data_IF_034915321518
#
_entry.id   IF_034915321518
#
_cell.length_a   1.000
_cell.length_b   1.000
_cell.length_c   1.000
_cell.angle_alpha   90.00
_cell.angle_beta   90.00
_cell.angle_gamma   90.00
#
_symmetry.space_group_name_H-M   'P 1'
#
loop_
_entity.id
_entity.type
_entity.pdbx_description
1 polymer ?
#
# COMPACT_ATOMS: atom_id res chain seq x y z
N UNK A 1 10.39 30.22 3.90
CA UNK A 1 10.31 29.27 2.01
C UNK A 1 8.58 28.65 2.61
N UNK A 2 8.06 28.46 1.30
CA UNK A 2 6.78 27.75 1.63
C UNK A 2 7.30 26.32 1.37
N UNK A 3 6.20 25.84 2.10
CA UNK A 3 6.39 23.47 2.38
C UNK A 3 6.57 23.28 0.55
N UNK A 4 7.53 22.61 0.42
CA UNK A 4 7.91 21.82 -0.87
C UNK A 4 6.51 20.29 -0.85
N UNK A 5 6.59 19.84 0.56
CA UNK A 5 5.62 18.83 0.63
C UNK A 5 4.19 19.28 1.13
N UNK A 6 2.75 18.69 1.02
CA UNK A 6 2.08 18.47 1.68
C UNK A 6 1.62 16.87 1.80
N UNK A 7 2.25 16.95 3.62
CA UNK A 7 1.76 15.36 4.00
C UNK A 7 0.28 15.10 4.68
N UNK A 8 -0.19 13.70 3.91
CA UNK A 8 -1.82 13.67 4.03
C UNK A 8 -1.87 12.29 4.85
N UNK A 9 -1.77 12.69 6.37
CA UNK A 9 -2.09 11.77 7.29
C UNK A 9 -3.85 11.10 7.61
N UNK A 10 -3.79 10.09 7.30
CA UNK A 10 -5.15 9.65 7.13
C UNK A 10 -5.20 8.51 8.19
N UNK A 11 -6.30 9.43 9.15
CA UNK A 11 -6.49 8.70 10.73
C UNK A 11 -7.56 7.96 11.03
N UNK A 12 -7.97 6.82 11.25
CA UNK A 12 -9.31 5.80 11.69
C UNK A 12 -8.46 5.48 13.14
N UNK A 13 -9.10 5.63 14.53
CA UNK A 13 -9.30 5.28 15.94
C UNK A 13 -8.05 4.17 15.72
N UNK A 14 -6.52 5.34 16.06
CA UNK A 14 -5.35 5.14 16.54
C UNK A 14 -5.33 6.45 16.65
N UNK A 15 -5.75 6.90 18.11
CA UNK A 15 -5.19 8.00 18.76
C UNK A 15 -3.73 7.63 19.00
N UNK A 16 -2.98 7.31 19.73
CA UNK A 16 -1.52 7.68 20.31
C UNK A 16 -0.73 7.20 19.27
N UNK A 17 -0.89 6.06 18.04
CA UNK A 17 -0.18 5.75 16.76
C UNK A 17 0.11 7.30 15.78
N UNK A 18 -1.14 8.07 15.78
CA UNK A 18 -1.74 9.34 15.26
C UNK A 18 -0.35 10.34 16.03
N UNK A 19 -0.24 10.16 17.33
CA UNK A 19 0.39 11.08 18.24
C UNK A 19 1.78 10.92 17.94
N UNK A 20 2.12 9.76 18.01
CA UNK A 20 3.73 9.53 17.51
C UNK A 20 3.94 9.86 15.83
N UNK A 21 3.02 9.75 15.31
CA UNK A 21 3.31 10.10 13.16
C UNK A 21 3.43 11.52 13.57
N UNK A 22 2.56 12.06 13.84
CA UNK A 22 2.41 13.96 14.12
C UNK A 22 3.92 14.17 14.70
N UNK A 23 4.41 13.71 16.12
CA UNK A 23 6.04 13.85 16.36
C UNK A 23 6.58 14.15 15.88
N UNK A 24 7.10 12.75 15.21
CA UNK A 24 8.02 12.55 14.33
C UNK A 24 7.91 12.89 12.88
N UNK A 25 6.82 13.87 12.75
CA UNK A 25 6.88 14.83 11.46
C UNK A 25 7.13 16.12 12.01
N UNK A 26 6.98 16.67 12.89
CA UNK A 26 7.13 18.00 13.76
C UNK A 26 8.64 18.62 13.64
N UNK A 27 9.77 17.78 13.21
CA UNK A 27 10.91 18.18 12.56
C UNK A 27 11.02 18.73 11.33
N UNK A 28 10.18 18.30 10.56
CA UNK A 28 10.67 18.25 9.09
C UNK A 28 9.47 19.97 9.02
N UNK A 29 8.32 20.05 9.40
CA UNK A 29 7.54 20.83 9.82
C UNK A 29 8.12 22.56 10.02
N UNK A 30 8.51 22.32 11.12
CA UNK A 30 9.31 23.13 11.95
C UNK A 30 10.59 23.66 10.69
N UNK A 31 10.99 23.21 10.04
CA UNK A 31 11.69 23.01 9.17
C UNK A 31 11.46 23.93 7.83
N UNK A 32 10.11 24.18 8.07
CA UNK A 32 9.35 24.69 6.68
C UNK A 32 9.17 23.53 5.52
N UNK A 33 9.77 22.66 5.53
CA UNK A 33 9.98 21.39 4.36
C UNK A 33 8.45 21.16 4.11
N UNK A 34 7.66 20.37 5.34
CA UNK A 34 6.45 20.18 4.84
C UNK A 34 4.99 20.75 5.54
N UNK A 35 4.13 21.12 5.19
CA UNK A 35 2.94 20.60 5.38
C UNK A 35 2.21 19.63 6.04
N UNK A 36 1.35 19.87 7.57
CA UNK A 36 0.95 18.80 7.84
C UNK A 36 -0.75 18.87 7.82
N UNK A 37 -1.12 17.82 7.59
CA UNK A 37 -3.06 17.48 7.23
C UNK A 37 -3.39 16.43 8.00
N UNK A 38 -3.88 16.76 8.43
CA UNK A 38 -4.85 14.70 9.03
C UNK A 38 -6.18 15.19 8.39
N UNK A 39 -6.14 14.07 7.71
CA UNK A 39 -7.76 13.42 7.49
C UNK A 39 -8.42 12.53 8.65
N UNK A 40 -9.11 13.05 9.54
CA UNK A 40 -9.47 11.55 10.22
C UNK A 40 -11.01 11.40 9.83
N UNK A 41 -11.06 10.13 9.51
CA UNK A 41 -12.15 9.41 8.71
C UNK A 41 -13.13 8.61 9.96
N UNK A 42 -14.09 9.95 10.51
CA UNK A 42 -14.69 9.63 11.29
C UNK A 42 -14.84 8.71 12.82
N UNK A 43 -13.05 8.86 13.51
CA UNK A 43 -12.57 8.32 14.86
C UNK A 43 -13.88 8.89 15.91
N UNK A 44 -13.70 8.16 16.85
CA UNK A 44 -14.59 7.92 17.93
C UNK A 44 -13.77 7.23 19.38
N UNK A 45 -12.39 7.70 19.10
CA UNK A 45 -11.44 7.65 20.35
C UNK A 45 -10.81 8.57 20.53
N UNK A 46 -11.18 9.89 20.44
CA UNK A 46 -10.94 11.46 20.82
C UNK A 46 -9.11 11.81 19.83
N UNK A 47 -9.06 10.90 18.72
CA UNK A 47 -8.57 11.32 17.76
C UNK A 47 -8.28 12.41 17.24
N UNK A 48 -9.25 13.10 16.84
CA UNK A 48 -9.68 14.92 16.63
C UNK A 48 -9.27 16.05 17.51
N UNK A 49 -9.87 15.46 18.43
CA UNK A 49 -9.59 16.32 19.86
C UNK A 49 -8.25 16.73 20.18
N UNK A 50 -7.41 15.25 20.37
CA UNK A 50 -5.75 15.09 20.23
C UNK A 50 -5.40 16.04 19.67
N UNK A 51 -5.55 16.27 18.37
CA UNK A 51 -5.09 16.57 17.41
C UNK A 51 -4.86 18.51 17.39
N UNK A 52 -6.42 18.26 18.31
CA UNK A 52 -6.46 20.08 18.04
C UNK A 52 -5.75 20.31 19.65
N UNK A 53 -5.97 19.76 20.33
CA UNK A 53 -5.35 20.44 21.21
C UNK A 53 -3.81 20.26 21.65
N UNK A 54 -3.06 19.24 21.38
CA UNK A 54 -1.47 19.02 20.76
C UNK A 54 -0.88 19.43 19.76
N UNK A 55 -1.62 19.22 18.89
CA UNK A 55 -0.61 19.49 17.25
C UNK A 55 -1.74 20.69 16.66
N UNK A 56 -1.63 21.94 16.85
CA UNK A 56 -2.61 23.36 16.60
C UNK A 56 -1.46 23.54 15.40
N UNK A 57 -0.37 23.11 14.78
CA UNK A 57 0.60 23.35 13.84
C UNK A 57 0.21 22.26 12.77
N UNK A 58 -0.98 21.45 12.88
CA UNK A 58 -1.62 20.64 11.65
C UNK A 58 -2.67 21.09 11.59
N UNK A 59 -3.09 21.27 10.28
CA UNK A 59 -4.31 21.18 10.13
C UNK A 59 -5.29 20.10 9.65
N UNK A 60 -6.61 19.95 10.60
CA UNK A 60 -7.55 18.86 10.80
C UNK A 60 -8.50 18.98 10.02
N UNK A 61 -8.92 17.89 9.36
CA UNK A 61 -10.29 17.59 8.41
C UNK A 61 -10.62 16.31 9.36
N UNK A 62 -11.80 16.96 9.83
CA UNK A 62 -12.54 15.75 10.98
C UNK A 62 -13.73 15.63 10.06
N UNK A 63 -13.93 14.21 9.12
CA UNK A 63 -15.02 13.77 8.50
C UNK A 63 -16.32 13.42 9.27
N UNK A 64 -17.46 13.66 9.37
CA UNK A 64 -18.74 12.90 9.75
C UNK A 64 -18.63 11.52 9.87
N UNK A 65 -18.11 10.33 8.33
CA UNK A 65 -17.73 9.25 7.75
C UNK A 65 -16.35 8.83 7.12
N UNK A 66 -16.37 8.12 7.34
CA UNK A 66 -15.21 7.45 6.82
C UNK A 66 -15.22 7.14 5.56
N UNK A 67 -14.38 8.43 4.60
CA UNK A 67 -14.75 8.53 3.20
C UNK A 67 -13.60 7.42 2.13
N UNK A 68 -12.85 6.65 3.09
CA UNK A 68 -12.31 5.76 2.36
C UNK A 68 -10.79 6.70 2.96
N UNK A 69 -9.48 6.23 2.44
CA UNK A 69 -8.29 6.51 2.05
C UNK A 69 -7.83 7.65 0.85
N UNK A 70 -7.86 6.78 -0.21
CA UNK A 70 -7.35 7.40 -1.62
C UNK A 70 -7.97 8.80 -1.28
N UNK A 71 -9.87 9.21 -1.19
CA UNK A 71 -10.19 10.15 -1.39
C UNK A 71 -9.80 10.82 0.16
N UNK A 72 -9.85 10.31 1.04
CA UNK A 72 -9.28 11.77 2.06
C UNK A 72 -7.56 12.54 1.87
N UNK A 73 -6.37 11.42 0.99
CA UNK A 73 -5.12 11.91 0.91
C UNK A 73 -5.89 13.21 -0.29
N UNK A 74 -6.72 12.77 -1.58
CA UNK A 74 -7.01 13.51 -2.72
C UNK A 74 -7.92 15.34 -1.94
N UNK A 75 -8.55 14.65 -0.87
CA UNK A 75 -8.75 16.24 0.06
C UNK A 75 -7.73 17.31 0.29
N UNK A 76 -6.21 16.86 0.76
CA UNK A 76 -5.84 17.30 0.93
C UNK A 76 -4.88 17.91 -0.15
N UNK A 77 -4.91 16.83 -1.14
CA UNK A 77 -4.20 17.54 -2.35
C UNK A 77 -5.17 18.80 -2.74
N UNK A 78 -6.59 18.69 -3.38
CA UNK A 78 -7.33 19.63 -3.58
C UNK A 78 -6.91 21.20 -2.43
N UNK A 79 -6.48 20.96 -1.14
CA UNK A 79 -6.46 21.99 -0.27
C UNK A 79 -5.11 22.83 -0.51
N UNK A 80 -3.88 22.22 -1.00
CA UNK A 80 -2.72 22.36 -0.92
C UNK A 80 -2.41 22.98 -2.39
N UNK A 81 -0.93 23.05 -2.28
CA UNK A 81 -0.37 24.02 -3.51
C UNK A 81 0.98 23.68 -3.92
N UNK A 82 1.79 22.75 -2.58
CA UNK A 82 3.00 22.33 -2.79
C UNK A 82 3.53 21.41 -3.98
N UNK A 83 5.28 21.61 -4.30
CA UNK A 83 5.44 20.63 -5.66
C UNK A 83 4.95 19.05 -4.99
N UNK A 84 4.75 18.70 -3.96
CA UNK A 84 4.68 17.02 -3.88
C UNK A 84 3.52 16.81 -2.50
N UNK A 85 3.05 15.97 -2.99
CA UNK A 85 2.08 15.18 -1.85
C UNK A 85 2.49 14.07 -1.81
N UNK A 86 2.60 13.48 -0.31
CA UNK A 86 3.04 12.49 0.64
C UNK A 86 1.11 11.96 1.04
N UNK A 87 1.23 10.61 0.27
CA UNK A 87 0.25 9.82 1.35
C UNK A 87 0.98 9.09 2.73
N UNK A 88 0.45 9.22 3.63
CA UNK A 88 1.06 8.59 4.58
C UNK A 88 -0.25 8.26 5.55
N UNK A 89 -0.19 7.08 5.95
CA UNK A 89 -0.80 6.37 7.69
C UNK A 89 -1.18 7.21 8.55
N UNK A 90 -1.28 6.59 9.91
CA UNK A 90 -1.26 7.48 10.89
C UNK A 90 -0.32 6.37 12.04
N UNK A 91 -0.39 5.01 11.54
CA UNK A 91 0.78 4.40 12.21
C UNK A 91 2.48 4.62 11.80
N UNK A 92 2.88 5.55 11.27
CA UNK A 92 4.07 5.42 11.25
C UNK A 92 5.20 6.40 11.76
N UNK A 93 6.31 6.52 11.77
CA UNK A 93 6.85 7.04 12.20
C UNK A 93 8.73 7.46 11.40
N UNK A 94 8.87 8.75 10.71
CA UNK A 94 9.43 9.47 9.76
C UNK A 94 11.02 9.50 10.52
N UNK A 95 11.79 8.63 9.65
CA UNK A 95 13.28 8.88 10.51
C UNK A 95 13.90 9.83 9.60
N UNK A 96 14.98 10.94 10.65
CA UNK A 96 15.75 11.92 10.42
C UNK A 96 15.91 12.04 9.07
N UNK A 97 15.48 13.20 8.38
CA UNK A 97 15.83 13.33 6.61
C UNK A 97 15.40 12.26 5.57
N UNK A 98 14.78 11.61 6.35
CA UNK A 98 14.10 10.59 5.00
C UNK A 98 13.28 11.56 3.90
N UNK A 99 12.31 12.39 4.53
CA UNK A 99 11.93 13.28 3.43
C UNK A 99 12.49 13.84 2.83
N UNK A 100 13.73 14.66 3.17
CA UNK A 100 14.92 15.14 2.12
C UNK A 100 15.42 14.12 1.31
N UNK A 101 16.07 12.84 1.33
CA UNK A 101 16.10 11.65 0.88
C UNK A 101 14.73 11.62 -0.34
N UNK A 102 14.10 11.13 -0.34
CA UNK A 102 12.78 10.78 -1.23
C UNK A 102 12.79 12.29 -2.09
N UNK A 103 13.18 13.72 -1.67
CA UNK A 103 13.01 14.79 -2.69
C UNK A 103 14.28 14.50 -3.47
N UNK A 104 15.49 14.21 -2.92
CA UNK A 104 16.77 14.06 -3.77
C UNK A 104 16.38 13.16 -4.53
N UNK A 105 16.00 11.89 -4.23
CA UNK A 105 15.92 10.88 -5.26
C UNK A 105 14.80 11.40 -6.34
N UNK A 106 13.59 12.57 -5.69
CA UNK A 106 12.97 12.71 -6.94
C UNK A 106 13.23 13.77 -8.03
N UNK A 107 14.43 14.20 -7.52
CA UNK A 107 14.73 15.45 -8.24
C UNK A 107 16.26 14.42 -9.14
N UNK A 108 16.56 13.57 -9.16
CA UNK A 108 17.72 12.74 -8.98
C UNK A 108 16.92 12.39 -10.80
N UNK A 109 15.91 11.57 -10.44
CA UNK A 109 14.79 10.46 -11.25
C UNK A 109 13.27 11.60 -11.90
N UNK A 110 14.16 12.27 -13.06
CA UNK A 110 12.71 13.42 -13.33
C UNK A 110 11.10 12.59 -13.79
N UNK A 111 11.41 11.44 -14.36
CA UNK A 111 10.59 10.24 -14.60
C UNK A 111 9.93 9.82 -13.71
N UNK A 112 10.31 9.86 -12.08
CA UNK A 112 9.54 9.36 -10.86
C UNK A 112 8.50 10.25 -10.52
N UNK A 113 7.17 9.83 -10.66
CA UNK A 113 5.94 10.53 -10.48
C UNK A 113 5.87 10.21 -8.84
N UNK A 114 6.05 8.87 -8.43
CA UNK A 114 5.86 8.37 -7.08
C UNK A 114 7.55 7.86 -6.45
N UNK A 115 7.53 7.63 -5.51
CA UNK A 115 9.24 7.93 -4.83
C UNK A 115 8.80 7.14 -3.38
N UNK A 116 9.03 5.93 -2.62
CA UNK A 116 8.22 4.79 -2.02
C UNK A 116 9.94 4.87 -1.17
N UNK A 117 10.10 5.02 0.50
CA UNK A 117 10.78 4.77 1.38
C UNK A 117 11.18 3.39 1.31
N UNK A 118 12.26 2.99 2.09
CA UNK A 118 12.24 1.73 2.96
C UNK A 118 11.16 2.08 4.13
N UNK A 119 10.48 0.56 4.24
CA UNK A 119 9.56 0.79 5.83
C UNK A 119 10.38 -0.79 6.55
N UNK A 120 10.21 -0.35 8.16
CA UNK A 120 10.95 -0.66 8.85
C UNK A 120 10.00 -1.34 9.46
N UNK A 121 10.07 -2.35 10.29
CA UNK A 121 8.71 -2.44 10.93
C UNK A 121 9.47 -2.78 12.91
N UNK A 122 8.76 -3.50 13.51
CA UNK A 122 8.74 -3.32 14.95
C UNK A 122 9.99 -3.93 15.47
N UNK A 123 10.29 -4.88 14.81
CA UNK A 123 11.77 -6.17 15.40
C UNK A 123 12.60 -5.50 14.17
N UNK A 124 12.67 -4.33 13.38
CA UNK A 124 13.92 -4.05 12.74
C UNK A 124 14.37 -4.46 11.44
N UNK A 125 13.41 -5.06 11.07
CA UNK A 125 13.39 -6.04 10.02
C UNK A 125 12.43 -4.97 8.68
N UNK A 126 12.93 -5.35 7.33
CA UNK A 126 12.47 -4.42 6.33
C UNK A 126 10.87 -4.74 5.76
N UNK A 127 9.62 -4.24 5.71
CA UNK A 127 8.67 -4.64 5.35
C UNK A 127 8.79 -4.71 3.79
N UNK A 128 8.29 -6.02 3.57
CA UNK A 128 7.82 -6.36 1.98
C UNK A 128 6.96 -5.02 1.09
N UNK A 129 7.12 -4.04 0.71
CA UNK A 129 6.47 -3.24 0.06
C UNK A 129 6.30 -2.18 -1.11
N UNK A 130 6.93 -3.30 -2.17
CA UNK A 130 7.30 -2.85 -3.76
C UNK A 130 6.75 -4.25 -4.11
N UNK A 131 5.88 -4.33 -5.32
CA UNK A 131 5.47 -5.17 -5.98
C UNK A 131 5.12 -5.09 -7.46
N UNK A 132 5.48 -6.24 -8.28
CA UNK A 132 5.03 -6.24 -9.61
C UNK A 132 3.32 -5.77 -9.71
N UNK A 133 2.94 -5.24 -11.28
CA UNK A 133 1.90 -5.19 -11.42
C UNK A 133 1.29 -7.21 -11.79
N UNK A 134 0.12 -6.90 -11.31
CA UNK A 134 -0.80 -8.69 -11.17
C UNK A 134 -0.84 -8.72 -12.45
N UNK A 135 -0.49 -9.79 -13.39
CA UNK A 135 -0.67 -10.02 -14.86
C UNK A 135 -0.63 -11.35 -14.95
N UNK A 136 -1.39 -12.22 -15.86
CA UNK A 136 -1.67 -13.64 -15.84
C UNK A 136 -0.64 -14.46 -15.75
N UNK A 137 0.63 -13.73 -16.55
CA UNK A 137 1.61 -13.97 -16.82
C UNK A 137 2.51 -14.65 -15.38
N UNK A 138 2.50 -13.84 -14.59
CA UNK A 138 3.30 -13.73 -13.26
C UNK A 138 2.35 -14.61 -12.34
N UNK A 139 1.49 -14.51 -12.67
CA UNK A 139 0.26 -15.41 -11.42
C UNK A 139 0.63 -16.88 -12.21
N UNK A 140 0.42 -17.43 -13.52
CA UNK A 140 0.99 -18.69 -13.55
C UNK A 140 2.50 -19.20 -13.13
N UNK A 141 3.43 -18.23 -13.65
CA UNK A 141 4.67 -18.35 -13.12
C UNK A 141 4.80 -18.22 -11.87
N UNK A 142 4.05 -17.74 -10.80
CA UNK A 142 4.43 -17.93 -9.35
C UNK A 142 3.47 -18.83 -8.79
N UNK A 143 2.74 -19.48 -9.22
CA UNK A 143 1.71 -20.78 -9.13
C UNK A 143 2.32 -22.01 -9.64
N UNK A 144 2.98 -21.82 -10.76
CA UNK A 144 3.79 -23.29 -10.84
C UNK A 144 5.60 -23.06 -10.02
N UNK A 145 5.88 -22.54 -9.19
CA UNK A 145 6.82 -22.41 -8.85
C UNK A 145 7.83 -21.56 -9.75
N UNK A 146 7.86 -21.52 -10.73
CA UNK A 146 9.33 -20.84 -11.74
C UNK A 146 10.18 -19.93 -11.28
N UNK A 147 9.69 -18.81 -10.24
CA UNK A 147 10.51 -18.07 -9.50
C UNK A 147 11.46 -18.96 -8.39
N UNK A 148 11.08 -19.66 -8.12
CA UNK A 148 12.02 -20.58 -7.09
C UNK A 148 13.33 -21.05 -8.38
N UNK A 149 13.51 -21.56 -9.21
CA UNK A 149 14.36 -21.80 -10.71
C UNK A 149 15.32 -20.33 -10.77
N UNK A 150 14.85 -19.59 -10.25
CA UNK A 150 16.17 -18.22 -10.57
C UNK A 150 15.95 -16.97 -9.40
N UNK A 151 16.66 -16.84 -8.61
CA UNK A 151 16.95 -15.94 -7.67
C UNK A 151 17.23 -14.58 -8.25
N UNK A 152 18.20 -14.30 -9.74
CA UNK A 152 17.79 -12.95 -10.09
C UNK A 152 15.89 -12.80 -10.60
N UNK A 153 15.39 -13.62 -11.12
CA UNK A 153 14.14 -13.74 -11.59
C UNK A 153 13.44 -13.01 -10.23
N UNK A 154 13.95 -14.25 -9.23
CA UNK A 154 12.59 -13.28 -7.93
C UNK A 154 12.78 -11.75 -7.06
N UNK A 155 14.25 -11.59 -7.15
CA UNK A 155 14.56 -10.67 -7.13
C UNK A 155 14.64 -9.26 -8.04
N UNK A 156 14.01 -9.54 -9.11
CA UNK A 156 13.86 -8.44 -10.38
C UNK A 156 12.34 -8.13 -10.00
N UNK A 157 11.47 -9.31 -10.12
CA UNK A 157 9.97 -9.59 -9.72
C UNK A 157 9.68 -8.97 -8.73
N UNK A 158 10.77 -8.44 -7.66
CA UNK A 158 10.37 -7.74 -6.24
C UNK A 158 9.37 -8.86 -5.53
N UNK A 159 9.77 -10.58 -5.63
CA UNK A 159 9.49 -10.90 -4.39
C UNK A 159 9.38 -11.19 -2.79
N UNK A 160 8.65 -11.41 -2.20
CA UNK A 160 8.65 -11.41 -0.36
C UNK A 160 9.86 -12.29 -0.57
N UNK A 161 10.93 -12.19 0.56
CA UNK A 161 12.10 -12.96 0.91
C UNK A 161 13.03 -13.07 0.04
N UNK A 162 12.86 -12.50 -1.50
CA UNK A 162 14.06 -12.50 -2.56
C UNK A 162 14.73 -11.36 -3.15
N UNK A 163 13.96 -10.53 -2.98
CA UNK A 163 14.23 -8.55 -3.19
C UNK A 163 15.44 -8.65 -2.07
N UNK A 164 16.37 -7.49 -2.75
CA UNK A 164 17.11 -7.04 -1.91
C UNK A 164 16.67 -5.75 -1.44
N UNK A 165 16.42 -5.56 -0.32
CA UNK A 165 15.51 -4.30 0.01
C UNK A 165 16.81 -3.20 0.39
N UNK A 166 18.26 -3.11 0.14
CA UNK A 166 19.01 -2.07 0.50
C UNK A 166 19.54 -1.43 -1.21
N UNK A 167 18.38 -1.88 -2.39
CA UNK A 167 18.58 -2.03 -3.42
C UNK A 167 17.81 -1.07 -3.98
N UNK A 168 17.92 0.40 -4.38
CA UNK A 168 17.33 1.79 -5.22
C UNK A 168 16.83 1.15 -6.20
N UNK A 169 16.14 1.13 -6.81
CA UNK A 169 15.15 0.77 -8.18
C UNK A 169 13.59 1.28 -8.47
N UNK A 170 13.55 1.30 -10.09
CA UNK A 170 12.32 1.36 -10.29
C UNK A 170 10.91 0.07 -10.06
N UNK A 171 10.42 0.29 -9.59
CA UNK A 171 9.14 -0.74 -9.51
C UNK A 171 7.69 -0.21 -10.33
N UNK A 172 7.11 -1.42 -10.19
CA UNK A 172 5.75 -1.49 -10.22
C UNK A 172 4.69 -0.51 -10.24
N UNK A 173 4.68 -1.17 -8.52
CA UNK A 173 4.30 0.04 -7.54
C UNK A 173 4.41 -0.14 -6.22
N UNK A 174 4.16 0.50 -5.15
CA UNK A 174 4.75 0.34 -4.00
C UNK A 174 3.72 0.91 -2.90
N UNK A 175 3.70 0.43 -1.74
CA UNK A 175 2.50 0.82 -0.51
C UNK A 175 2.35 2.18 -0.31
N UNK A 176 1.47 2.68 -0.09
CA UNK A 176 0.91 3.75 0.00
C UNK A 176 1.33 4.53 1.78
N UNK A 177 1.98 3.21 2.63
CA UNK A 177 2.06 3.25 3.62
C UNK A 177 2.79 4.98 3.84
N UNK A 178 3.77 5.24 3.53
CA UNK A 178 4.08 6.53 2.95
C UNK A 178 4.67 6.88 1.95
N UNK A 179 4.55 7.43 0.63
CA UNK A 179 3.95 7.63 -0.63
C UNK A 179 4.22 9.21 -1.22
N UNK A 180 5.61 9.22 -1.43
CA UNK A 180 5.81 10.85 -2.26
C UNK A 180 5.47 10.75 -3.33
N UNK A 181 4.61 11.81 -3.67
CA UNK A 181 3.66 11.73 -5.57
C UNK A 181 4.17 13.55 -5.78
N UNK A 182 5.08 13.11 -7.28
CA UNK A 182 5.10 14.63 -7.71
C UNK A 182 3.72 15.31 -8.20
N UNK A 183 3.13 16.24 -7.79
CA UNK A 183 2.09 16.98 -8.05
C UNK A 183 1.33 17.04 -9.58
N UNK A 184 2.64 17.30 -10.33
CA UNK A 184 2.08 17.55 -12.04
C UNK A 184 1.58 16.09 -12.32
N UNK A 185 2.13 14.76 -12.09
CA UNK A 185 1.64 13.48 -12.34
C UNK A 185 0.69 12.99 -11.54
N UNK A 186 0.55 13.54 -10.15
CA UNK A 186 -0.78 13.50 -9.73
C UNK A 186 -1.99 14.17 -9.96
N UNK A 187 -1.92 15.47 -10.50
CA UNK A 187 -2.76 15.97 -10.97
C UNK A 187 -3.40 15.35 -12.53
N UNK A 188 -2.38 15.36 -13.74
CA UNK A 188 -2.54 14.81 -14.49
C UNK A 188 -3.42 12.94 -14.82
N UNK A 189 -3.41 12.41 -13.60
CA UNK A 189 -3.96 11.13 -13.81
C UNK A 189 -5.64 11.15 -12.46
N UNK A 190 -5.56 12.39 -12.44
CA UNK A 190 -6.86 12.44 -11.30
C UNK A 190 -6.56 12.22 -9.55
N UNK A 191 -5.12 12.10 -9.20
CA UNK A 191 -5.24 11.49 -7.75
C UNK A 191 -5.11 9.81 -7.62
N UNK A 192 -6.15 9.94 -6.57
CA UNK A 192 -6.50 8.37 -6.08
C UNK A 192 -7.86 8.15 -6.93
N UNK A 193 -8.06 7.03 -7.10
CA UNK A 193 -9.32 6.16 -7.89
C UNK A 193 -10.34 6.64 -6.37
N UNK A 194 -11.67 7.55 -6.52
CA UNK A 194 -12.45 7.65 -5.49
C UNK A 194 -13.54 6.78 -5.73
N UNK A 195 -13.51 5.70 -6.25
CA UNK A 195 -14.42 4.77 -6.72
C UNK A 195 -13.78 3.75 -5.55
N UNK A 196 -12.48 3.69 -5.57
CA UNK A 196 -11.77 3.03 -4.70
C UNK A 196 -11.28 3.39 -3.27
N UNK A 197 -12.74 3.01 -2.12
CA UNK A 197 -13.05 3.31 -0.82
C UNK A 197 -11.43 2.85 -0.21
N UNK A 198 -11.03 1.70 0.02
CA UNK A 198 -9.86 1.26 0.31
C UNK A 198 -9.19 -0.17 -0.21
N UNK A 199 -7.88 -0.07 -0.21
CA UNK A 199 -6.86 -1.66 -0.88
C UNK A 199 -6.96 -0.90 -2.24
N UNK A 200 -5.64 -1.30 -2.54
CA UNK A 200 -5.64 -1.44 -4.14
C UNK A 200 -5.72 0.37 -4.58
N UNK A 201 -5.64 1.22 -3.96
CA UNK A 201 -5.82 2.84 -4.35
C UNK A 201 -4.10 3.10 -5.00
N UNK A 202 -3.19 2.23 -4.35
CA UNK A 202 -1.91 2.59 -4.62
C UNK A 202 -1.32 1.78 -6.01
N UNK A 203 -1.97 0.53 -6.35
CA UNK A 203 -1.72 -0.16 -7.35
C UNK A 203 -2.56 0.36 -8.35
N UNK A 204 -3.32 1.01 -7.87
CA UNK A 204 -4.14 1.85 -9.05
C UNK A 204 -3.67 2.93 -9.76
N UNK A 205 -3.10 3.63 -8.58
CA UNK A 205 -2.41 4.88 -9.18
C UNK A 205 -0.89 5.09 -9.82
N UNK A 206 -0.59 3.95 -9.21
CA UNK A 206 0.85 3.28 -9.87
C UNK A 206 0.56 2.64 -11.19
N UNK A 207 -0.55 1.87 -11.44
CA UNK A 207 -0.96 1.90 -12.76
C UNK A 207 -1.27 2.79 -13.63
N UNK A 208 -2.16 3.80 -13.58
CA UNK A 208 -2.27 5.29 -14.24
C UNK A 208 -0.80 5.84 -14.65
N UNK A 209 -0.52 6.07 -13.52
CA UNK A 209 0.82 6.76 -13.88
C UNK A 209 2.01 6.01 -14.73
N UNK A 210 1.89 4.52 -14.49
CA UNK A 210 3.02 3.81 -15.41
C UNK A 210 1.95 3.75 -17.07
N UNK A 211 0.96 3.89 -17.28
CA UNK A 211 0.19 4.12 -18.85
C UNK A 211 0.73 5.61 -18.94
N UNK A 212 0.79 6.86 -17.91
CA UNK A 212 0.99 8.21 -18.47
C UNK A 212 2.38 8.14 -18.89
N UNK A 213 3.22 6.95 -18.67
CA UNK A 213 4.85 7.39 -18.79
C UNK A 213 5.43 7.53 -17.46
N UNK A 214 4.96 7.79 -16.54
CA UNK A 214 5.90 7.78 -15.37
C UNK A 214 6.04 6.64 -14.81
N UNK A 215 6.93 6.61 -13.91
CA UNK A 215 7.43 5.67 -12.90
C UNK A 215 7.70 5.50 -11.37
N UNK A 216 7.42 4.38 -10.86
CA UNK A 216 7.90 4.41 -9.30
C UNK A 216 9.10 3.99 -8.65
N UNK A 217 9.49 4.81 -8.19
CA UNK A 217 10.90 4.78 -7.29
C UNK A 217 10.74 3.85 -5.95
N UNK A 218 11.78 3.08 -5.56
CA UNK A 218 12.03 2.70 -4.48
C UNK A 218 13.56 3.26 -3.96
N UNK A 219 13.19 3.81 -2.71
CA UNK A 219 14.62 4.97 -2.47
C UNK A 219 14.75 4.13 -0.90
N UNK A 220 16.05 3.46 -0.86
CA UNK A 220 15.95 2.44 0.65
C UNK A 220 16.65 3.59 1.73
N UNK A 221 17.46 4.40 1.12
CA UNK A 221 17.96 5.49 1.80
C UNK A 221 17.00 6.08 3.10
N UNK A 222 15.88 6.29 2.00
CA UNK A 222 14.77 6.91 2.81
C UNK A 222 14.30 6.05 4.06
N UNK A 223 13.92 6.11 4.98
CA UNK A 223 13.66 4.68 6.00
C UNK A 223 12.70 5.23 6.71
N UNK A 224 11.31 4.77 7.14
CA UNK A 224 9.99 5.23 7.60
C UNK A 224 9.88 3.78 8.57
N UNK A 225 9.66 3.87 9.71
CA UNK A 225 8.87 3.02 11.00
C UNK A 225 7.67 2.47 10.44
N UNK A 226 7.39 1.75 10.56
CA UNK A 226 5.79 1.33 10.57
C UNK A 226 4.81 0.24 11.19
N UNK A 227 4.10 0.23 12.06
CA UNK A 227 3.66 -0.86 13.22
C UNK A 227 3.32 -1.49 12.71
N UNK A 228 2.50 -1.41 11.41
CA UNK A 228 2.30 -2.74 10.37
C UNK A 228 0.74 -2.90 9.96
N UNK A 229 0.01 -2.03 9.53
CA UNK A 229 -1.92 -1.89 9.36
C UNK A 229 -2.13 -1.99 10.64
N UNK A 230 -2.48 -1.23 11.36
CA UNK A 230 -2.30 -1.43 12.88
C UNK A 230 -4.07 -1.30 12.59
N UNK A 231 -4.35 -0.05 12.07
CA UNK A 231 -6.18 0.30 11.81
C UNK A 231 -6.56 -0.47 11.06
N UNK A 232 -6.27 -1.71 9.70
CA UNK A 232 -7.06 -2.53 8.99
C UNK A 232 -6.93 -3.82 9.78
N UNK A 233 -6.01 -4.05 10.51
CA UNK A 233 -5.88 -5.23 11.60
C UNK A 233 -7.02 -5.02 12.49
N UNK A 234 -7.12 -3.59 13.48
CA UNK A 234 -8.31 -3.29 14.15
C UNK A 234 -9.34 -3.81 14.03
N UNK A 235 -10.45 -3.08 12.43
CA UNK A 235 -11.03 -3.06 11.86
C UNK A 235 -11.75 -4.59 11.05
N UNK A 236 -10.80 -5.28 10.22
CA UNK A 236 -11.40 -6.20 9.45
C UNK A 236 -10.78 -7.55 9.94
N UNK A 237 -9.65 -7.88 11.29
CA UNK A 237 -9.30 -9.13 11.31
C UNK A 237 -9.22 -9.82 10.83
N UNK A 238 -9.75 -11.83 10.67
CA UNK A 238 -9.36 -12.20 9.91
C UNK A 238 -9.42 -12.04 8.46
N UNK A 239 -10.64 -10.82 8.11
CA UNK A 239 -10.97 -11.11 6.75
C UNK A 239 -10.50 -9.64 5.44
N UNK A 240 -9.25 -9.23 6.90
CA UNK A 240 -8.20 -8.28 5.94
C UNK A 240 -7.38 -8.85 4.24
N UNK A 241 -7.11 -10.04 4.52
CA UNK A 241 -6.71 -10.32 3.35
C UNK A 241 -7.56 -11.08 1.88
N UNK A 242 -8.92 -11.14 2.59
CA UNK A 242 -10.18 -11.27 1.64
C UNK A 242 -10.48 -10.24 0.97
N UNK A 243 -10.47 -8.98 1.77
CA UNK A 243 -10.98 -7.92 1.10
C UNK A 243 -10.11 -7.11 0.38
N UNK A 244 -7.96 -7.36 0.78
CA UNK A 244 -7.12 -6.96 -0.10
C UNK A 244 -7.26 -7.89 -1.25
N UNK A 245 -7.50 -9.18 -1.51
CA UNK A 245 -7.61 -9.83 -2.53
C UNK A 245 -9.04 -9.36 -3.41
N UNK A 246 -10.14 -9.10 -3.23
CA UNK A 246 -11.13 -8.61 -3.23
C UNK A 246 -11.38 -7.15 -4.06
N UNK A 247 -10.58 -6.39 -3.41
CA UNK A 247 -10.40 -4.98 -4.25
C UNK A 247 -9.36 -4.97 -5.10
N UNK A 248 -7.92 -6.14 -5.38
CA UNK A 248 -7.13 -6.37 -6.43
C UNK A 248 -8.24 -6.99 -7.62
N UNK A 249 -8.74 -7.95 -7.42
CA UNK A 249 -9.85 -8.72 -8.19
C UNK A 249 -10.21 -7.50 -9.20
N UNK A 250 -11.22 -6.62 -7.78
CA UNK A 250 -12.31 -5.61 -8.41
C UNK A 250 -11.52 -4.44 -9.60
N UNK A 251 -10.09 -4.01 -9.19
CA UNK A 251 -9.54 -2.78 -9.92
C UNK A 251 -9.15 -3.90 -11.58
N UNK A 252 -8.69 -4.96 -11.23
CA UNK A 252 -8.26 -6.05 -12.20
C UNK A 252 -9.33 -6.01 -13.51
N UNK A 253 -10.47 -6.06 -12.87
CA UNK A 253 -11.57 -5.75 -13.62
C UNK A 253 -12.31 -4.59 -14.20
N UNK A 254 -12.18 -3.72 -13.48
CA UNK A 254 -12.24 -2.13 -13.61
C UNK A 254 -11.28 -1.74 -14.65
N UNK A 255 -9.61 -1.93 -14.40
CA UNK A 255 -9.09 -1.17 -15.53
C UNK A 255 -8.06 -1.99 -16.43
N UNK A 256 -8.68 -3.48 -16.20
CA UNK A 256 -8.22 -4.46 -17.43
C UNK A 256 -9.25 -5.06 -18.20
N UNK A 257 -9.76 -5.81 -17.51
CA UNK A 257 -11.47 -6.44 -17.98
C UNK A 257 -11.46 -7.44 -16.97
N UNK A 258 -13.16 -7.98 -16.71
CA UNK A 258 -13.60 -8.46 -15.91
C UNK A 258 -13.07 -10.10 -16.32
N UNK A 259 -13.15 -10.32 -17.79
CA UNK A 259 -12.14 -11.86 -18.23
C UNK A 259 -10.82 -12.07 -17.43
N UNK A 260 -9.84 -10.74 -17.77
CA UNK A 260 -8.43 -11.11 -17.30
C UNK A 260 -8.62 -11.69 -15.54
N UNK A 261 -9.58 -10.54 -14.69
CA UNK A 261 -9.67 -10.76 -12.93
C UNK A 261 -9.85 -12.28 -13.06
N UNK A 262 -11.10 -12.72 -13.56
CA UNK A 262 -11.54 -14.36 -13.43
C UNK A 262 -10.73 -15.07 -13.92
N UNK A 263 -9.91 -14.89 -15.03
CA UNK A 263 -8.49 -15.51 -15.27
C UNK A 263 -7.48 -15.89 -14.34
N UNK A 264 -6.97 -14.64 -13.93
CA UNK A 264 -5.85 -14.66 -12.59
C UNK A 264 -6.49 -15.38 -11.28
N UNK A 265 -7.88 -14.85 -10.90
CA UNK A 265 -8.57 -15.73 -9.94
C UNK A 265 -8.90 -17.30 -10.37
N UNK A 266 -8.72 -17.69 -11.35
CA UNK A 266 -8.34 -19.02 -11.65
C UNK A 266 -7.74 -19.67 -11.54
N UNK A 267 -6.81 -19.40 -11.79
CA UNK A 267 -5.23 -19.40 -12.08
C UNK A 267 -4.53 -19.87 -10.81
N UNK A 268 -4.81 -18.53 -9.92
CA UNK A 268 -4.79 -18.71 -8.19
C UNK A 268 -5.30 -19.89 -7.53
N UNK A 269 -6.95 -20.19 -7.57
CA UNK A 269 -7.59 -21.29 -6.92
C UNK A 269 -7.35 -22.63 -7.10
N UNK A 270 -6.76 -22.77 -8.87
CA UNK A 270 -6.34 -23.89 -9.37
C UNK A 270 -4.93 -24.14 -9.20
N UNK A 271 -4.14 -23.29 -9.11
CA UNK A 271 -2.77 -23.61 -8.34
C UNK A 271 -2.70 -23.46 -6.49
N UNK A 272 -3.66 -23.11 -6.02
CA UNK A 272 -3.94 -23.10 -4.45
C UNK A 272 -4.25 -24.73 -4.20
N UNK A 273 -5.43 -25.50 -5.06
CA UNK A 273 -5.98 -26.69 -4.89
C UNK A 273 -4.73 -27.87 -5.76
N UNK A 274 -4.02 -27.68 -6.69
CA UNK A 274 -2.83 -28.39 -6.78
C UNK A 274 -2.18 -28.61 -5.42
N UNK A 275 -1.60 -27.57 -4.89
CA UNK A 275 -0.82 -27.63 -3.45
C UNK A 275 -1.12 -28.19 -2.63
N UNK A 276 -2.98 -28.05 -2.20
CA UNK A 276 -3.49 -28.76 -1.38
C UNK A 276 -3.55 -30.12 -1.31
N UNK A 277 -4.14 -30.14 -2.83
CA UNK A 277 -3.90 -32.22 -3.22
C UNK A 277 -2.39 -33.07 -2.90
N UNK A 278 -1.68 -31.85 -3.51
CA UNK A 278 -0.07 -32.48 -3.04
C UNK A 278 -0.04 -32.66 -1.28
N UNK A 279 -0.09 -31.32 -0.81
CA UNK A 279 0.02 -31.70 0.60
C UNK A 279 -0.86 -32.23 1.17
N UNK A 280 -2.11 -32.59 1.16
CA UNK A 280 -3.17 -33.39 1.97
C UNK A 280 -2.59 -34.69 2.35
N UNK A 281 -2.08 -35.86 1.52
CA UNK A 281 -1.45 -37.12 2.15
C UNK A 281 -0.35 -37.03 3.06
N UNK A 282 0.68 -35.80 2.57
CA UNK A 282 1.62 -35.55 3.33
C UNK A 282 1.23 -35.18 4.45
N UNK A 283 0.41 -33.86 4.92
CA UNK A 283 -0.30 -33.78 6.00
C UNK A 283 -0.84 -35.20 6.83
N UNK A 284 -1.67 -35.78 6.45
CA UNK A 284 -1.97 -37.21 7.26
C UNK A 284 -1.42 -37.81 7.54
N UNK A 285 -0.04 -38.19 6.92
CA UNK A 285 0.56 -39.22 7.25
C UNK A 285 2.24 -38.75 7.81
N UNK A 286 2.63 -37.75 7.76
CA UNK A 286 3.78 -36.84 8.61
C UNK A 286 3.26 -36.09 9.59
N UNK A 287 2.17 -35.25 9.33
CA UNK A 287 1.84 -34.00 9.90
C UNK A 287 2.80 -32.93 10.11
N UNK A 288 2.91 -32.18 11.65
CA UNK A 288 3.76 -31.09 11.29
C UNK A 288 3.24 -30.00 10.11
N UNK A 289 4.87 -29.87 10.03
CA UNK A 289 4.87 -28.59 8.88
C UNK A 289 4.16 -28.63 7.75
N UNK A 290 3.56 -30.56 7.44
CA UNK A 290 2.92 -30.48 6.46
C UNK A 290 1.31 -30.17 6.75
N UNK A 291 0.81 -30.38 7.62
CA UNK A 291 -0.37 -29.78 8.24
C UNK A 291 -0.51 -28.51 7.89
N UNK A 292 0.44 -27.66 8.69
CA UNK A 292 0.58 -26.18 8.49
C UNK A 292 0.40 -25.74 7.06
N UNK A 293 1.20 -26.05 6.32
CA UNK A 293 0.92 -25.59 5.20
C UNK A 293 -0.22 -25.86 4.08
N UNK A 294 -0.75 -27.27 4.54
CA UNK A 294 -1.95 -27.50 3.74
C UNK A 294 -3.01 -26.96 4.36
N UNK A 295 -3.06 -26.29 5.82
CA UNK A 295 -3.91 -25.46 6.19
C UNK A 295 -3.93 -24.41 5.63
N UNK A 296 -2.80 -23.28 5.48
CA UNK A 296 -2.37 -22.46 4.89
C UNK A 296 -2.86 -22.34 3.30
N UNK A 297 -2.50 -23.28 2.68
CA UNK A 297 -3.50 -23.51 1.52
C UNK A 297 -5.24 -23.49 1.24
N UNK A 298 -5.45 -24.01 2.26
CA UNK A 298 -7.35 -23.65 2.53
C UNK A 298 -7.72 -22.50 2.76
N UNK A 299 -6.94 -21.69 3.48
CA UNK A 299 -7.42 -20.24 3.95
C UNK A 299 -7.22 -19.41 2.88
N UNK A 300 -5.84 -19.75 2.12
CA UNK A 300 -5.93 -19.02 0.43
C UNK A 300 -6.70 -19.29 -0.28
N UNK A 301 -7.15 -20.55 -0.46
CA UNK A 301 -8.52 -20.94 -0.98
C UNK A 301 -9.87 -20.29 -0.81
N UNK A 302 -9.68 -19.70 0.44
CA UNK A 302 -11.08 -19.42 0.68
C UNK A 302 -10.66 -17.91 0.45
N UNK A 303 -9.80 -17.33 0.62
CA UNK A 303 -9.28 -15.81 0.24
C UNK A 303 -9.80 -15.24 -1.38
N UNK A 304 -9.31 -16.61 -2.27
CA UNK A 304 -9.53 -16.34 -3.88
C UNK A 304 -11.35 -16.06 -3.88
N UNK A 305 -11.51 -17.01 -3.31
CA UNK A 305 -12.97 -17.85 -3.82
C UNK A 305 -13.66 -16.50 -3.22
N UNK A 306 -13.69 -16.17 -2.00
CA UNK A 306 -14.64 -14.83 -1.66
C UNK A 306 -13.92 -13.94 -2.00
N UNK A 307 -12.96 -13.39 -2.60
CA UNK A 307 -12.36 -12.71 -3.20
C UNK A 307 -12.65 -12.32 -4.62
N UNK A 308 -13.60 -13.78 -4.99
CA UNK A 308 -14.09 -13.87 -6.85
C UNK A 308 -15.48 -13.39 -6.62
N UNK A 309 -16.05 -14.07 -5.45
CA UNK A 309 -17.54 -13.79 -5.46
C UNK A 309 -17.86 -12.45 -4.93
N UNK A 310 -17.13 -11.46 -4.64
CA UNK A 310 -17.22 -9.92 -4.14
C UNK A 310 -17.79 -9.17 -5.56
N UNK A 311 -19.38 -9.61 -5.51
CA UNK A 311 -19.55 -8.41 -6.61
C UNK A 311 -19.83 -7.60 -6.75
N UNK A 312 -19.64 -6.53 -5.08
CA UNK A 312 -19.05 -5.24 -4.91
C UNK A 312 -18.32 -4.90 -5.60
N UNK A 313 -16.62 -5.60 -5.63
CA UNK A 313 -15.54 -5.16 -6.14
C UNK A 313 -15.57 -5.11 -7.40
N UNK A 314 -15.99 -6.82 -8.02
CA UNK A 314 -15.82 -6.73 -9.50
C UNK A 314 -16.70 -6.03 -10.46
N UNK A 315 -18.26 -5.84 -9.91
CA UNK A 315 -19.10 -5.14 -10.39
C UNK A 315 -19.36 -3.57 -10.03
N UNK A 316 -18.61 -3.02 -9.37
CA UNK A 316 -18.27 -1.61 -9.02
C UNK A 316 -17.99 -1.18 -10.44
N UNK A 317 -18.88 -0.85 -11.31
CA UNK A 317 -19.12 0.11 -12.52
C UNK A 317 -19.32 1.32 -11.61
N UNK A 318 -18.39 2.51 -12.14
CA UNK A 318 -19.56 3.97 -12.00
C UNK A 318 -18.02 3.89 -12.77
#
# INVERSE_FOLDING_TARGET
MSAQVAVAVVSTNLRDLLASTLESLRPDADAGLIEVWVVDNASTDGSPEMVRERFSWVSLVASEENVGYGTAVNMVAERTRTEWIAAANEDIEIRPGAIARLLAAARDHPDAALVAPRLELPDGSTQHSVHPFPTLWLTVLFNLGLHHLSRRLADHLCLEGHWDPGKPRSVDWAMATFLLARRSAWEEVGGFDRAQWMHAEDLDIAWRLRRAGWRTRYEPSAEVFHVGSAASKKAFGDELMTRFMAASYGWQARRRSPAIARAIALVNCAGVAARLAALQPLARVRGGRFAESRDQCRYWLGVHRTGLASRAELLSRR
#
